data_IF_346514943140
#
_entry.id   IF_346514943140
#
_cell.length_a   1.000
_cell.length_b   1.000
_cell.length_c   1.000
_cell.angle_alpha   90.00
_cell.angle_beta   90.00
_cell.angle_gamma   90.00
#
_symmetry.space_group_name_H-M   'P 1'
#
loop_
_entity.id
_entity.type
_entity.pdbx_description
1 polymer ?
#
# COMPACT_ATOMS: atom_id res chain seq x y z
N UNK A 1 8.98 -14.21 -33.20
CA UNK A 1 8.96 -13.67 -32.20
C UNK A 1 8.83 -14.29 -31.03
N UNK A 2 9.60 -14.79 -30.42
CA UNK A 2 9.52 -15.35 -29.32
C UNK A 2 8.69 -14.06 -28.02
N UNK A 3 7.38 -14.79 -27.75
CA UNK A 3 6.56 -14.57 -26.57
C UNK A 3 7.52 -14.57 -25.49
N UNK A 4 7.75 -13.05 -24.98
CA UNK A 4 8.51 -13.39 -23.61
C UNK A 4 7.18 -13.85 -22.67
N UNK A 5 7.25 -14.99 -21.50
CA UNK A 5 6.60 -15.42 -20.99
C UNK A 5 5.87 -14.39 -19.92
N UNK A 6 4.56 -14.12 -20.17
CA UNK A 6 3.60 -12.70 -19.55
C UNK A 6 4.46 -12.67 -18.26
N UNK A 7 5.23 -11.44 -18.04
CA UNK A 7 5.50 -10.93 -16.50
C UNK A 7 4.50 -11.28 -15.08
N UNK A 8 4.91 -12.21 -14.47
CA UNK A 8 4.36 -11.94 -13.11
C UNK A 8 3.93 -10.48 -12.20
N UNK A 9 2.73 -10.62 -12.16
CA UNK A 9 2.41 -9.43 -11.51
C UNK A 9 2.41 -9.24 -9.78
N UNK A 10 3.76 -8.59 -9.89
CA UNK A 10 4.09 -8.50 -8.86
C UNK A 10 3.82 -7.43 -8.08
N UNK A 11 3.35 -6.92 -6.45
CA UNK A 11 3.24 -5.71 -5.52
C UNK A 11 4.43 -6.29 -4.32
N UNK A 12 4.17 -5.38 -3.68
CA UNK A 12 5.01 -4.85 -2.59
C UNK A 12 4.90 -4.22 -1.52
N UNK A 13 5.33 -4.52 -0.33
CA UNK A 13 5.16 -3.24 0.89
C UNK A 13 6.72 -3.28 1.51
N UNK A 14 6.53 -1.90 2.03
CA UNK A 14 8.29 -1.38 2.57
C UNK A 14 8.54 -1.90 3.99
N UNK A 15 9.10 -2.66 3.83
CA UNK A 15 9.46 -2.91 5.77
C UNK A 15 10.36 -1.26 5.96
N UNK A 16 10.63 -1.19 7.36
CA UNK A 16 11.63 -0.16 8.15
C UNK A 16 13.23 -0.83 7.50
N UNK A 17 13.11 -2.27 7.51
CA UNK A 17 14.44 -2.52 7.04
C UNK A 17 14.72 -3.36 6.30
N UNK A 18 13.74 -3.66 5.23
CA UNK A 18 13.41 -4.62 4.33
C UNK A 18 12.24 -4.56 3.26
N UNK A 19 12.11 -5.40 2.15
CA UNK A 19 11.05 -5.19 1.42
C UNK A 19 10.12 -6.60 1.59
N UNK A 20 9.19 -6.54 1.80
CA UNK A 20 7.92 -7.46 1.20
C UNK A 20 7.45 -7.41 -0.24
N UNK A 21 7.64 -8.74 -1.10
CA UNK A 21 7.19 -8.93 -2.16
C UNK A 21 6.14 -9.83 -2.19
N UNK A 22 4.77 -10.10 -3.06
CA UNK A 22 4.24 -10.73 -3.11
C UNK A 22 3.39 -10.93 -4.87
N UNK A 23 4.07 -12.26 -5.12
CA UNK A 23 3.16 -12.71 -6.31
C UNK A 23 1.65 -13.30 -6.66
N UNK A 24 1.11 -14.14 -7.41
CA UNK A 24 -0.21 -14.41 -7.43
C UNK A 24 -0.47 -15.90 -6.38
N UNK A 25 0.79 -16.36 -5.98
CA UNK A 25 0.25 -17.36 -5.31
C UNK A 25 1.39 -17.85 -3.53
N UNK A 26 2.51 -16.77 -3.83
CA UNK A 26 3.55 -16.68 -2.73
C UNK A 26 4.12 -15.42 -2.25
N UNK A 27 4.10 -14.94 -1.23
CA UNK A 27 4.95 -14.27 -0.73
C UNK A 27 6.75 -14.26 -0.28
N UNK A 28 7.13 -13.41 -0.50
CA UNK A 28 9.14 -13.60 0.03
C UNK A 28 9.30 -12.00 0.18
N UNK A 29 10.21 -12.42 1.58
CA UNK A 29 10.59 -10.87 2.25
C UNK A 29 12.00 -10.91 2.22
N UNK A 30 12.90 -9.96 2.01
CA UNK A 30 14.06 -9.66 2.72
C UNK A 30 14.43 -8.71 3.51
N UNK A 31 14.58 -8.88 4.78
CA UNK A 31 15.28 -7.93 5.42
C UNK A 31 16.81 -7.89 5.55
N UNK A 32 17.18 -6.19 5.92
CA UNK A 32 18.95 -6.75 6.88
C UNK A 32 18.57 -6.23 8.18
N UNK A 33 19.41 -7.10 8.79
CA UNK A 33 18.99 -7.28 10.71
C UNK A 33 20.16 -6.42 10.77
N UNK A 34 20.01 -5.82 12.57
CA UNK A 34 20.73 -5.14 13.07
C UNK A 34 22.59 -5.11 13.27
N UNK A 35 22.59 -6.72 13.15
CA UNK A 35 24.05 -7.32 12.56
C UNK A 35 24.56 -6.73 11.02
N UNK A 36 23.24 -6.29 10.19
CA UNK A 36 23.74 -6.43 8.60
C UNK A 36 23.73 -7.33 7.72
N UNK A 37 23.39 -8.44 8.16
CA UNK A 37 23.42 -10.03 7.78
C UNK A 37 21.75 -9.71 7.18
N UNK A 38 21.96 -10.28 5.92
CA UNK A 38 20.68 -9.91 5.28
C UNK A 38 19.58 -11.31 5.51
N UNK A 39 18.32 -11.30 5.71
CA UNK A 39 17.77 -12.63 5.89
C UNK A 39 16.56 -12.70 4.91
N UNK A 40 16.62 -13.60 4.46
CA UNK A 40 15.55 -14.04 3.41
C UNK A 40 14.55 -15.46 3.93
N UNK A 41 13.08 -14.56 3.56
CA UNK A 41 12.05 -15.98 3.28
C UNK A 41 11.09 -16.02 2.48
N UNK A 42 9.76 -17.06 2.56
CA UNK A 42 8.94 -17.33 1.87
C UNK A 42 7.82 -17.64 2.35
N UNK A 43 6.71 -18.20 1.48
CA UNK A 43 5.87 -19.01 1.75
C UNK A 43 4.68 -18.92 1.32
N UNK A 44 3.63 -19.61 1.11
CA UNK A 44 2.51 -19.60 0.06
C UNK A 44 2.02 -18.18 1.00
N UNK A 45 0.96 -17.87 0.36
CA UNK A 45 -0.01 -16.43 -0.06
C UNK A 45 -1.27 -16.63 0.81
N UNK A 46 -1.77 -16.61 1.91
CA UNK A 46 -3.01 -16.72 2.12
C UNK A 46 -4.25 -16.32 1.25
N UNK A 47 -5.42 -16.77 0.97
CA UNK A 47 -6.33 -16.88 0.00
C UNK A 47 -7.81 -16.61 1.30
N UNK A 48 -8.13 -15.42 1.35
CA UNK A 48 -9.32 -14.62 1.87
C UNK A 48 -10.57 -14.89 1.71
N UNK A 49 -10.23 -14.96 0.18
CA UNK A 49 -11.74 -14.86 -1.03
C UNK A 49 -11.65 -15.82 -1.98
N UNK A 50 -13.32 -16.10 -2.42
CA UNK A 50 -13.23 -16.99 -3.38
C UNK A 50 -13.65 -16.12 -4.57
N UNK A 51 -14.13 -17.14 -5.71
CA UNK A 51 -14.25 -16.75 -7.56
C UNK A 51 -15.65 -15.74 -7.34
N UNK A 52 -16.47 -15.94 -6.17
CA UNK A 52 -17.67 -15.27 -5.77
C UNK A 52 -17.80 -13.98 -5.44
N UNK A 53 -16.54 -13.47 -4.33
CA UNK A 53 -15.85 -12.60 -4.03
C UNK A 53 -15.12 -11.54 -5.31
N UNK A 54 -14.46 -12.46 -6.16
CA UNK A 54 -14.00 -12.14 -7.13
C UNK A 54 -14.32 -11.09 -8.54
N UNK A 55 -15.98 -11.40 -8.42
CA UNK A 55 -16.75 -10.83 -9.92
C UNK A 55 -17.39 -9.72 -9.06
N UNK A 56 -17.40 -9.56 -7.96
CA UNK A 56 -18.23 -8.48 -6.77
C UNK A 56 -16.99 -7.08 -6.84
N UNK A 57 -17.51 -6.38 -8.02
CA UNK A 57 -16.37 -5.03 -7.91
C UNK A 57 -16.34 -4.07 -6.22
N UNK A 58 -15.68 -3.71 -5.69
CA UNK A 58 -15.57 -3.31 -4.36
C UNK A 58 -14.60 -3.93 -3.66
N UNK A 59 -15.64 -5.06 -3.50
CA UNK A 59 -15.35 -6.31 -2.79
C UNK A 59 -14.15 -7.30 -3.16
N UNK A 60 -14.35 -7.25 -4.68
CA UNK A 60 -12.33 -8.31 -5.20
C UNK A 60 -11.73 -7.45 -4.51
N UNK A 61 -11.53 -6.12 -4.63
CA UNK A 61 -10.46 -4.91 -4.51
C UNK A 61 -10.10 -5.53 -2.86
N UNK A 62 -10.87 -5.40 -1.84
CA UNK A 62 -11.12 -5.52 -0.45
C UNK A 62 -10.20 -6.65 0.02
N UNK A 63 -10.98 -7.75 -0.76
CA UNK A 63 -10.23 -8.97 -0.31
C UNK A 63 -8.99 -9.05 -1.04
N UNK A 64 -8.61 -8.42 -1.76
CA UNK A 64 -6.69 -8.93 -2.40
C UNK A 64 -6.05 -8.05 -1.13
N UNK A 65 -6.67 -6.80 -0.95
CA UNK A 65 -5.94 -6.03 0.30
C UNK A 65 -5.86 -6.97 1.59
N UNK A 66 -7.13 -7.58 1.93
CA UNK A 66 -7.08 -8.26 2.94
C UNK A 66 -6.22 -9.21 3.08
N UNK A 67 -5.62 -10.12 1.84
CA UNK A 67 -4.90 -11.42 1.20
C UNK A 67 -3.01 -10.59 1.36
N UNK A 68 -3.03 -9.24 1.18
CA UNK A 68 -1.94 -8.89 1.19
C UNK A 68 -1.50 -8.69 3.02
N UNK A 69 -2.76 -8.02 3.21
CA UNK A 69 -2.56 -7.56 4.88
C UNK A 69 -2.47 -9.08 5.93
N UNK A 70 -2.94 -10.20 5.68
CA UNK A 70 -2.63 -11.58 6.13
C UNK A 70 -1.09 -11.76 6.33
N UNK A 71 -0.39 -11.58 4.97
CA UNK A 71 0.65 -11.40 4.73
C UNK A 71 1.88 -11.57 5.91
N UNK A 72 1.30 -10.10 6.51
CA UNK A 72 1.90 -9.56 7.41
C UNK A 72 2.56 -10.42 8.74
N UNK A 73 1.52 -11.10 9.10
CA UNK A 73 1.69 -11.85 10.71
C UNK A 73 2.88 -13.06 9.94
N UNK A 74 2.71 -13.69 9.00
CA UNK A 74 3.36 -14.94 8.24
C UNK A 74 4.69 -14.34 8.25
N UNK A 75 5.43 -13.04 7.56
CA UNK A 75 6.13 -12.80 7.75
C UNK A 75 6.98 -12.54 9.21
N UNK A 76 6.40 -11.78 9.85
CA UNK A 76 6.68 -11.47 11.38
C UNK A 76 7.34 -12.55 11.78
N UNK A 77 6.54 -13.82 11.72
CA UNK A 77 6.86 -14.86 12.08
C UNK A 77 8.39 -15.42 11.46
N UNK A 78 7.97 -15.30 10.18
CA UNK A 78 9.49 -16.05 9.65
C UNK A 78 10.70 -15.29 9.72
N UNK A 79 10.60 -13.53 9.78
CA UNK A 79 11.51 -12.97 9.96
C UNK A 79 11.00 -11.82 11.35
N UNK A 80 11.31 -12.66 12.62
CA UNK A 80 11.41 -11.73 13.85
C UNK A 80 11.71 -10.42 13.89
N UNK A 81 12.69 -10.11 13.08
CA UNK A 81 13.50 -9.18 12.87
C UNK A 81 13.08 -7.84 12.22
N UNK A 82 11.91 -8.30 11.30
CA UNK A 82 11.26 -7.31 10.28
C UNK A 82 10.52 -6.23 10.99
N UNK A 83 11.19 -5.04 10.60
CA UNK A 83 10.53 -4.09 11.22
C UNK A 83 9.14 -3.57 10.33
N UNK A 84 8.03 -3.75 10.88
CA UNK A 84 6.94 -3.34 10.35
C UNK A 84 6.62 -1.79 10.03
N UNK A 85 6.01 -0.83 9.24
CA UNK A 85 5.64 0.69 9.17
C UNK A 85 5.10 1.37 10.19
N UNK A 86 4.06 0.29 11.03
CA UNK A 86 2.71 0.56 12.01
C UNK A 86 3.64 0.22 13.57
N UNK A 87 4.94 -0.49 13.70
CA UNK A 87 5.35 -0.67 15.02
C UNK A 87 6.08 0.25 15.98
N UNK A 88 6.13 1.39 15.29
CA UNK A 88 6.62 2.35 16.28
C UNK A 88 5.57 3.34 17.47
N UNK A 89 6.52 3.25 18.52
CA UNK A 89 5.09 4.20 19.42
C UNK A 89 4.60 4.92 19.23
N UNK A 90 5.86 6.41 18.38
CA UNK A 90 4.86 7.29 17.85
C UNK A 90 4.16 7.32 16.65
N UNK A 91 4.37 6.93 15.65
CA UNK A 91 3.24 6.25 14.74
C UNK A 91 1.83 5.87 15.74
N UNK A 92 1.41 4.78 16.29
CA UNK A 92 0.68 4.10 17.20
C UNK A 92 -0.06 5.41 18.16
N UNK A 93 1.10 5.96 18.82
CA UNK A 93 0.71 7.18 19.24
C UNK A 93 -0.05 8.49 18.01
N UNK A 94 0.54 8.27 17.12
CA UNK A 94 -0.10 9.93 16.25
C UNK A 94 -1.80 9.26 16.10
N UNK A 95 -1.87 7.84 15.93
CA UNK A 95 -2.84 7.17 15.65
C UNK A 95 -3.84 7.42 16.07
N UNK A 96 -3.59 6.97 17.94
CA UNK A 96 -4.78 7.39 18.94
C UNK A 96 -4.41 8.94 18.45
N UNK A 97 -3.95 9.76 18.25
CA UNK A 97 -4.15 11.08 18.97
C UNK A 97 -5.15 11.56 17.83
N UNK A 98 -4.97 11.35 16.44
CA UNK A 98 -5.46 11.36 15.27
C UNK A 98 -7.16 11.17 15.38
N UNK A 99 -7.00 10.11 15.78
CA UNK A 99 -9.00 9.30 16.01
C UNK A 99 -9.35 10.30 16.91
N UNK A 100 -8.97 10.56 18.41
CA UNK A 100 -9.50 11.16 19.30
C UNK A 100 -9.76 12.85 18.50
N UNK A 101 -8.82 12.97 18.29
CA UNK A 101 -9.32 14.29 17.75
C UNK A 101 -10.01 14.70 16.70
N UNK A 102 -10.50 13.73 15.91
CA UNK A 102 -11.64 13.61 14.66
C UNK A 102 -12.63 13.32 15.26
N UNK A 103 -12.73 12.17 16.63
CA UNK A 103 -14.08 12.08 17.09
C UNK A 103 -14.29 13.45 17.81
N UNK A 104 -13.63 14.31 18.64
CA UNK A 104 -13.84 15.81 19.49
C UNK A 104 -14.57 16.85 18.33
N UNK A 105 -13.73 16.29 17.03
CA UNK A 105 -14.47 17.69 15.97
C UNK A 105 -15.74 17.07 15.20
N UNK A 106 -15.55 16.17 14.84
CA UNK A 106 -16.77 15.28 14.71
C UNK A 106 -18.01 15.68 16.02
N UNK A 107 -18.12 15.43 16.96
CA UNK A 107 -18.90 15.74 18.04
C UNK A 107 -19.50 17.54 18.03
N UNK A 108 -18.47 18.32 18.05
CA UNK A 108 -18.25 19.31 17.97
C UNK A 108 -19.45 20.03 16.35
N UNK A 109 -18.80 19.87 15.74
CA UNK A 109 -18.85 20.46 13.83
C UNK A 109 -20.49 19.75 13.92
N UNK A 110 -20.67 20.51 12.47
CA UNK A 110 -22.24 20.42 11.50
C UNK A 110 -21.83 19.84 10.21
N UNK A 111 -20.85 18.73 10.24
CA UNK A 111 -20.77 18.22 9.43
C UNK A 111 -20.08 18.95 7.54
N UNK A 112 -19.58 20.02 7.73
CA UNK A 112 -19.65 20.35 6.28
C UNK A 112 -18.54 20.13 5.61
N UNK A 113 -18.33 20.24 4.56
CA UNK A 113 -17.27 19.83 3.93
C UNK A 113 -15.86 19.93 4.39
N UNK A 114 -15.71 21.79 5.04
CA UNK A 114 -14.50 21.85 5.04
C UNK A 114 -13.79 21.36 6.71
N UNK A 115 -14.96 21.20 7.37
CA UNK A 115 -14.28 20.23 8.75
C UNK A 115 -14.49 18.45 8.46
N UNK A 116 -15.15 18.08 7.32
CA UNK A 116 -15.03 16.90 6.87
C UNK A 116 -13.39 16.50 6.39
N UNK A 117 -12.99 17.47 5.46
CA UNK A 117 -11.44 17.79 4.64
C UNK A 117 -10.75 18.06 5.59
N UNK A 118 -10.84 18.41 7.21
CA UNK A 118 -10.22 18.80 7.58
C UNK A 118 -9.49 17.21 8.65
N UNK A 119 -10.51 16.97 9.23
CA UNK A 119 -10.59 15.67 9.51
C UNK A 119 -9.44 14.50 8.68
N UNK A 120 -10.30 14.46 7.57
CA UNK A 120 -9.63 13.67 6.53
C UNK A 120 -7.91 13.71 6.15
N UNK A 121 -7.51 15.21 6.30
CA UNK A 121 -6.09 15.56 5.97
C UNK A 121 -5.48 15.15 7.61
N UNK A 122 -6.32 14.84 8.49
CA UNK A 122 -5.88 15.22 10.35
C UNK A 122 -5.37 13.53 9.89
N UNK A 123 -6.38 12.95 9.50
CA UNK A 123 -6.03 11.54 9.55
C UNK A 123 -4.78 10.86 8.84
N UNK A 124 -4.05 11.54 7.70
CA UNK A 124 -2.62 11.22 7.16
C UNK A 124 -1.61 11.61 8.66
N UNK A 125 -1.81 12.04 9.21
CA UNK A 125 -0.69 12.56 10.31
C UNK A 125 0.15 11.09 10.51
N UNK A 126 0.18 10.05 10.92
CA UNK A 126 0.46 8.62 11.43
C UNK A 126 1.33 8.17 10.22
N UNK A 127 0.63 8.53 8.65
CA UNK A 127 1.56 7.75 7.52
C UNK A 127 2.35 8.62 6.99
N UNK A 128 2.18 9.94 7.21
CA UNK A 128 3.20 10.83 7.15
C UNK A 128 4.48 10.66 8.01
N UNK A 129 4.04 10.58 9.30
CA UNK A 129 4.86 10.52 10.37
C UNK A 129 5.78 9.08 9.58
N UNK A 130 5.44 8.32 9.91
CA UNK A 130 6.13 6.88 9.63
C UNK A 130 7.02 6.91 8.39
N UNK A 131 6.50 7.73 7.26
CA UNK A 131 7.10 8.05 5.93
C UNK A 131 8.56 8.79 6.49
N UNK A 132 8.23 9.90 7.31
CA UNK A 132 9.31 10.54 7.77
C UNK A 132 10.12 10.45 8.52
N UNK A 133 10.12 9.30 9.17
CA UNK A 133 10.52 8.09 10.00
C UNK A 133 11.13 7.03 10.01
N UNK A 134 12.64 7.36 9.67
CA UNK A 134 13.64 5.89 9.54
C UNK A 134 13.95 5.27 8.25
N UNK A 135 13.77 4.24 7.89
CA UNK A 135 14.10 3.75 6.24
C UNK A 135 13.11 3.39 5.45
N UNK A 136 12.27 3.73 6.15
CA UNK A 136 10.66 2.68 5.12
C UNK A 136 10.14 3.71 4.07
N UNK A 137 10.76 5.37 3.77
CA UNK A 137 10.28 5.78 2.51
C UNK A 137 11.61 5.16 1.56
N UNK A 138 12.65 5.07 2.22
CA UNK A 138 13.83 4.74 1.30
C UNK A 138 13.56 3.31 0.77
N UNK A 139 13.19 2.30 1.86
CA UNK A 139 12.56 1.14 1.62
C UNK A 139 11.37 1.35 -0.09
N UNK A 140 10.47 1.80 0.31
CA UNK A 140 9.85 2.01 -0.55
C UNK A 140 10.08 2.51 -2.04
N UNK A 141 11.28 3.11 -1.84
CA UNK A 141 11.88 3.56 -3.41
C UNK A 141 12.49 2.23 -3.53
N UNK A 142 12.98 1.16 -2.70
CA UNK A 142 13.58 -0.02 -3.31
C UNK A 142 12.36 -0.43 -4.05
N UNK A 143 11.02 -1.11 -3.58
CA UNK A 143 10.15 -1.54 -3.81
C UNK A 143 9.80 -0.93 -5.35
N UNK A 144 9.38 -0.13 -5.48
CA UNK A 144 9.24 0.65 -6.75
C UNK A 144 10.19 0.64 -7.72
N UNK A 145 11.55 1.11 -6.91
CA UNK A 145 12.39 0.18 -8.25
C UNK A 145 12.62 -1.10 -8.47
N UNK A 146 12.93 -1.45 -7.62
CA UNK A 146 12.83 -3.23 -7.87
C UNK A 146 11.74 -3.84 -9.02
N UNK A 147 10.95 -3.57 -8.65
CA UNK A 147 9.61 -3.84 -9.76
C UNK A 147 9.90 -3.31 -10.58
N UNK A 148 9.66 -2.25 -11.21
CA UNK A 148 10.22 -1.65 -11.76
C UNK A 148 10.92 -2.10 -13.38
N UNK A 149 11.93 -2.42 -12.79
CA UNK A 149 13.50 -2.80 -12.94
C UNK A 149 12.46 -4.26 -13.07
N UNK A 150 12.21 -4.84 -12.52
CA UNK A 150 11.45 -6.59 -13.24
C UNK A 150 10.68 -5.97 -14.44
N UNK A 151 9.80 -5.13 -14.25
CA UNK A 151 8.70 -5.31 -15.31
C UNK A 151 9.52 -4.48 -16.47
N UNK A 152 10.40 -3.95 -16.44
CA UNK A 152 11.01 -3.21 -17.87
C UNK A 152 12.17 -4.29 -18.19
N UNK A 153 12.74 -4.72 -17.42
CA UNK A 153 14.15 -5.84 -17.66
C UNK A 153 15.26 -4.95 -17.34
N UNK A 154 15.47 -4.02 -16.46
CA UNK A 154 16.76 -3.12 -16.36
C UNK A 154 16.66 -3.03 -15.09
N UNK A 155 18.07 -2.54 -14.51
CA UNK A 155 18.39 -2.55 -13.42
C UNK A 155 17.46 -1.74 -12.06
N UNK A 156 17.94 -2.20 -11.18
CA UNK A 156 16.98 -1.38 -10.06
C UNK A 156 17.52 -0.11 -9.77
N UNK A 157 18.79 -0.32 -10.40
CA UNK A 157 19.45 1.52 -9.84
C UNK A 157 19.35 2.51 -10.68
N UNK A 158 18.99 1.77 -11.59
CA UNK A 158 18.52 2.82 -13.06
C UNK A 158 17.08 3.34 -12.81
N UNK A 159 15.91 2.27 -12.25
CA UNK A 159 14.83 2.54 -12.46
C UNK A 159 14.17 4.03 -11.80
N UNK A 160 12.81 4.38 -12.20
CA UNK A 160 12.24 5.78 -11.47
C UNK A 160 12.24 5.19 -10.29
N UNK A 161 12.34 5.94 -9.33
CA UNK A 161 11.90 5.62 -7.42
C UNK A 161 10.09 5.95 -7.41
N UNK A 162 9.44 6.85 -8.64
CA UNK A 162 8.00 6.72 -9.09
C UNK A 162 7.39 6.04 -9.49
N UNK A 163 6.01 5.14 -8.97
CA UNK A 163 5.41 4.10 -9.41
C UNK A 163 4.37 4.63 -10.14
N UNK A 164 3.33 4.11 -10.75
CA UNK A 164 1.96 4.06 -11.57
C UNK A 164 1.46 3.29 -10.76
N UNK A 165 1.90 1.91 -10.22
CA UNK A 165 0.77 0.89 -9.87
C UNK A 165 1.40 1.08 -8.41
N UNK A 166 1.48 2.56 -7.66
CA UNK A 166 1.80 2.19 -6.29
C UNK A 166 0.12 2.31 -5.19
N UNK A 167 -0.07 2.01 -4.10
CA UNK A 167 -0.89 2.57 -3.00
C UNK A 167 -1.17 4.17 -2.88
N UNK A 168 -0.30 4.76 -3.13
CA UNK A 168 -0.14 5.94 -2.55
C UNK A 168 -1.41 6.90 -3.82
N UNK A 169 -2.11 5.53 -5.06
CA UNK A 169 -2.70 6.15 -5.48
C UNK A 169 -4.38 6.28 -5.28
N UNK A 170 -4.40 5.22 -4.05
CA UNK A 170 -5.42 5.11 -3.79
C UNK A 170 -6.03 6.55 -2.54
N UNK A 171 -4.70 7.13 -2.03
CA UNK A 171 -5.21 8.38 -1.03
C UNK A 171 -6.09 9.39 -1.64
N UNK A 172 -5.82 9.93 -2.78
CA UNK A 172 -7.04 11.11 -2.82
C UNK A 172 -8.15 10.28 -3.28
N UNK A 173 -8.38 8.99 -4.17
CA UNK A 173 -9.80 9.08 -4.28
C UNK A 173 -10.73 8.14 -2.82
N UNK A 174 -9.94 8.00 -2.05
CA UNK A 174 -10.47 7.43 -0.61
C UNK A 174 -10.88 8.42 0.30
N UNK A 175 -9.58 9.74 0.54
CA UNK A 175 -10.37 11.10 0.96
C UNK A 175 -11.33 12.38 0.17
N UNK A 176 -11.45 11.77 -1.13
CA UNK A 176 -12.65 12.09 -1.69
C UNK A 176 -13.76 11.75 -1.11
N UNK A 177 -14.01 9.99 -1.42
CA UNK A 177 -15.07 9.81 -0.99
C UNK A 177 -15.43 9.68 0.59
N UNK A 178 -14.35 9.86 1.45
CA UNK A 178 -14.64 10.05 2.69
C UNK A 178 -15.76 11.03 3.00
N UNK A 179 -14.44 12.06 2.29
CA UNK A 179 -15.33 13.56 2.38
C UNK A 179 -16.94 13.98 2.19
N UNK A 180 -16.78 13.31 1.25
CA UNK A 180 -18.36 13.15 0.03
C UNK A 180 -19.40 12.04 1.27
N UNK A 181 -18.79 11.06 1.37
CA UNK A 181 -19.85 9.91 2.43
C UNK A 181 -20.44 10.21 3.75
N UNK A 182 -19.11 11.30 4.20
CA UNK A 182 -19.43 11.80 5.40
C UNK A 182 -20.11 12.81 5.14
N UNK A 183 -20.39 13.68 4.54
CA UNK A 183 -20.96 15.24 4.18
C UNK A 183 -22.69 14.87 4.42
N UNK A 184 -22.67 13.44 3.51
CA UNK A 184 -24.03 13.11 3.45
C UNK A 184 -24.48 11.90 4.00
N UNK A 185 -24.30 11.56 5.09
CA UNK A 185 -24.43 10.77 6.18
C UNK A 185 -25.23 11.96 7.12
N UNK A 186 -24.48 12.74 7.37
CA UNK A 186 -24.76 13.93 8.59
C UNK A 186 -26.12 14.50 7.88
N UNK A 187 -26.58 14.95 6.40
CA UNK A 187 -27.18 15.65 6.24
C UNK A 187 -28.47 14.69 6.00
N UNK A 188 -28.60 13.03 6.10
CA UNK A 188 -29.35 12.00 6.16
C UNK A 188 -29.35 11.65 7.58
N UNK A 189 -28.73 12.38 8.80
CA UNK A 189 -28.91 12.22 10.23
C UNK A 189 -28.38 10.80 10.66
N UNK A 190 -27.47 10.04 10.08
CA UNK A 190 -26.65 9.32 10.20
C UNK A 190 -25.40 9.92 10.58
N UNK A 191 -25.48 9.45 12.38
CA UNK A 191 -24.22 9.98 13.02
C UNK A 191 -23.71 8.60 14.03
N UNK A 192 -22.47 8.23 14.30
CA UNK A 192 -21.95 7.81 15.13
C UNK A 192 -20.89 6.76 14.44
N UNK A 193 -20.45 5.79 15.19
CA UNK A 193 -19.19 4.78 15.10
C UNK A 193 -19.58 3.78 13.50
N UNK A 194 -20.98 3.61 14.05
CA UNK A 194 -21.49 2.83 12.85
C UNK A 194 -21.27 3.29 11.28
N UNK A 195 -21.82 4.67 11.36
CA UNK A 195 -22.20 5.31 9.93
C UNK A 195 -20.83 5.36 9.56
N UNK A 196 -19.70 6.18 10.30
CA UNK A 196 -17.96 6.50 10.11
C UNK A 196 -17.82 5.59 9.70
N UNK A 197 -17.89 4.41 10.60
CA UNK A 197 -17.34 2.89 9.83
C UNK A 197 -17.39 2.50 8.56
N UNK A 198 -18.91 2.49 8.59
CA UNK A 198 -19.67 2.52 6.51
C UNK A 198 -19.02 3.10 5.82
N UNK A 199 -18.96 4.55 5.98
CA UNK A 199 -18.62 5.30 5.36
C UNK A 199 -16.73 4.96 4.82
N UNK A 200 -15.94 4.53 5.95
CA UNK A 200 -14.44 4.43 6.00
C UNK A 200 -14.32 3.16 5.04
N UNK A 201 -15.07 1.85 4.90
CA UNK A 201 -15.05 0.82 4.28
C UNK A 201 -15.59 1.09 2.55
N UNK A 202 -16.73 2.01 2.73
CA UNK A 202 -17.25 2.41 1.38
C UNK A 202 -16.11 2.90 0.64
N UNK A 203 -15.36 3.93 1.53
CA UNK A 203 -14.31 4.61 0.61
C UNK A 203 -13.09 4.01 0.27
N UNK A 204 -12.90 3.12 0.78
CA UNK A 204 -11.87 1.88 0.44
C UNK A 204 -12.18 1.54 -0.90
N UNK A 205 -13.17 0.52 -0.47
CA UNK A 205 -14.02 -0.04 -1.90
C UNK A 205 -13.79 0.71 -2.85
N UNK A 206 -14.21 2.08 -2.82
CA UNK A 206 -14.72 3.24 -3.84
C UNK A 206 -12.95 3.14 -4.68
N UNK A 207 -11.84 3.70 -3.37
CA UNK A 207 -10.75 3.80 -3.79
C UNK A 207 -10.29 3.14 -4.71
N UNK A 208 -10.07 2.07 -4.63
CA UNK A 208 -9.91 0.21 -4.97
C UNK A 208 -10.31 -0.15 -6.48
N UNK A 209 -11.40 0.39 -6.27
CA UNK A 209 -12.43 1.10 -7.92
C UNK A 209 -11.87 1.47 -9.33
N UNK A 210 -11.70 3.05 -8.18
CA UNK A 210 -10.82 3.88 -9.13
C UNK A 210 -9.49 3.76 -9.97
N UNK A 211 -8.57 2.85 -8.69
CA UNK A 211 -7.07 3.11 -8.79
C UNK A 211 -6.90 1.42 -10.17
N UNK A 212 -8.20 0.39 -9.92
CA UNK A 212 -8.35 -0.72 -10.60
C UNK A 212 -8.60 -0.26 -11.98
N UNK A 213 -9.93 1.07 -12.39
CA UNK A 213 -10.50 1.62 -13.22
C UNK A 213 -9.09 2.12 -13.96
N UNK A 214 -8.32 2.87 -13.15
CA UNK A 214 -7.05 3.85 -13.65
C UNK A 214 -6.15 3.17 -14.46
N UNK A 215 -6.09 1.88 -13.74
CA UNK A 215 -4.66 1.07 -14.14
C UNK A 215 -5.24 0.19 -16.11
N UNK A 216 -6.31 -0.32 -15.75
CA UNK A 216 -6.91 -0.85 -16.99
C UNK A 216 -7.09 0.50 -18.53
N UNK A 217 -7.24 2.05 -17.60
CA UNK A 217 -7.19 2.91 -18.59
C UNK A 217 -6.00 3.53 -18.62
N UNK A 218 -4.97 2.97 -18.45
CA UNK A 218 -3.74 3.56 -18.64
C UNK A 218 -3.18 4.63 -19.85
N UNK A 219 -2.69 5.58 -19.96
CA UNK A 219 -2.77 6.54 -21.10
C UNK A 219 -3.86 7.69 -21.36
N UNK A 220 -4.93 7.38 -20.66
CA UNK A 220 -5.98 8.27 -20.90
C UNK A 220 -6.16 9.50 -19.93
N UNK A 221 -6.03 10.76 -20.63
CA UNK A 221 -5.70 12.12 -20.06
C UNK A 221 -6.80 12.02 -18.36
N UNK A 222 -7.85 10.90 -17.98
CA UNK A 222 -8.31 11.12 -17.12
C UNK A 222 -7.95 10.38 -16.02
N UNK A 223 -7.31 9.08 -16.45
CA UNK A 223 -6.28 7.94 -15.83
C UNK A 223 -5.17 9.11 -15.25
N UNK A 224 -4.66 9.69 -16.03
CA UNK A 224 -3.20 10.37 -15.58
C UNK A 224 -3.42 11.60 -14.98
N UNK A 225 -4.92 12.48 -15.14
CA UNK A 225 -5.32 13.25 -13.76
C UNK A 225 -5.82 12.57 -12.60
N UNK A 226 -5.98 11.50 -12.59
CA UNK A 226 -5.96 10.62 -11.20
C UNK A 226 -5.12 10.23 -10.82
N UNK A 227 -4.06 9.65 -10.96
CA UNK A 227 -2.91 9.39 -10.86
C UNK A 227 -1.82 10.59 -10.18
N UNK A 228 -1.81 11.44 -10.48
CA UNK A 228 -1.56 12.64 -10.56
C UNK A 228 -1.17 13.05 -9.18
N UNK A 229 -2.05 13.15 -7.97
CA UNK A 229 -1.59 13.35 -6.82
C UNK A 229 -0.80 12.68 -6.11
N UNK A 230 -1.50 11.21 -6.18
CA UNK A 230 -0.58 10.23 -5.71
C UNK A 230 1.31 9.87 -6.11
N UNK A 231 1.50 10.82 -7.42
CA UNK A 231 2.81 10.40 -7.81
C UNK A 231 3.14 11.85 -6.90
N UNK A 232 2.71 12.45 -6.61
CA UNK A 232 3.20 13.97 -6.20
C UNK A 232 3.43 13.52 -4.74
N UNK A 233 2.19 12.65 -4.06
CA UNK A 233 2.27 12.22 -2.65
C UNK A 233 3.88 11.25 -2.64
N UNK A 234 4.50 10.71 -3.69
CA UNK A 234 5.21 9.57 -3.62
C UNK A 234 6.65 10.36 -4.39
N UNK A 235 6.80 11.48 -4.66
CA UNK A 235 7.68 12.69 -4.88
C UNK A 235 8.26 13.50 -3.80
N UNK A 236 7.36 13.60 -3.45
CA UNK A 236 7.11 14.40 -1.85
C UNK A 236 7.10 14.22 -0.59
N UNK A 237 6.95 12.90 -0.65
CA UNK A 237 7.08 12.23 0.78
C UNK A 237 6.93 10.54 1.07
N UNK A 238 6.08 9.94 -0.29
CA UNK A 238 6.26 8.80 -0.02
C UNK A 238 7.27 7.50 -0.70
N UNK A 239 8.21 8.33 -0.81
CA UNK A 239 9.85 7.43 -1.27
C UNK A 239 10.64 8.61 -1.64
N UNK A 240 11.91 7.58 -1.40
CA UNK A 240 13.41 8.73 -1.03
C UNK A 240 14.43 7.14 -1.95
N UNK A 241 14.98 8.38 -2.42
CA UNK A 241 16.52 7.58 -3.07
C UNK A 241 17.19 6.01 -2.41
N UNK A 242 16.70 4.98 -2.50
CA UNK A 242 17.44 3.90 -1.88
C UNK A 242 19.06 4.20 -1.75
N UNK A 243 19.90 3.39 -1.17
CA UNK A 243 21.12 2.90 -1.40
C UNK A 243 21.65 2.07 -1.72
N UNK A 244 22.59 1.67 -2.65
CA UNK A 244 23.03 0.24 -2.98
C UNK A 244 22.77 -0.64 -2.08
N UNK A 245 23.32 -0.80 -1.24
CA UNK A 245 22.89 -1.48 -0.11
C UNK A 245 21.60 -1.90 0.21
N UNK A 246 20.73 -1.39 0.25
CA UNK A 246 19.49 -1.55 0.29
C UNK A 246 18.81 -1.80 -1.00
N UNK A 247 19.06 -1.75 -2.21
CA UNK A 247 18.87 -2.28 -3.28
C UNK A 247 19.39 -3.54 -3.75
N UNK A 248 20.12 -4.26 -3.42
CA UNK A 248 20.71 -5.97 -2.84
C UNK A 248 19.20 -6.30 -2.41
N UNK A 249 18.92 -5.65 -1.08
CA UNK A 249 17.62 -6.11 0.30
C UNK A 249 16.74 -6.67 -0.56
N UNK A 250 16.08 -5.30 -1.62
CA UNK A 250 14.70 -5.50 -2.99
C UNK A 250 15.42 -7.24 -3.45
N UNK A 251 16.92 -6.82 -4.66
CA UNK A 251 17.05 -8.07 -5.35
C UNK A 251 17.01 -9.50 -4.80
N UNK A 252 17.57 -9.02 -3.61
CA UNK A 252 17.19 -10.68 -2.80
C UNK A 252 15.75 -11.41 -2.52
N UNK A 253 14.67 -9.95 -2.30
CA UNK A 253 13.36 -10.35 -2.29
C UNK A 253 12.70 -10.41 -3.49
N UNK A 254 13.35 -10.20 -4.59
CA UNK A 254 12.69 -9.83 -5.99
C UNK A 254 12.82 -11.62 -6.52
N UNK A 255 14.50 -11.71 -6.17
CA UNK A 255 15.08 -12.89 -6.52
C UNK A 255 14.36 -14.62 -5.70
N UNK A 256 13.78 -14.19 -4.67
CA UNK A 256 13.29 -15.12 -3.97
C UNK A 256 11.74 -15.38 -4.58
N UNK A 257 10.94 -14.14 -4.50
CA UNK A 257 9.40 -14.52 -4.78
C UNK A 257 9.18 -15.08 -6.70
N UNK A 258 10.37 -14.64 -7.50
CA UNK A 258 10.45 -15.18 -8.19
C UNK A 258 10.86 -16.91 -8.65
N UNK A 259 11.68 -17.27 -7.74
CA UNK A 259 12.06 -18.62 -7.41
C UNK A 259 11.21 -19.83 -7.10
N UNK A 260 9.93 -19.29 -5.76
CA UNK A 260 9.26 -19.85 -5.31
C UNK A 260 8.17 -19.48 -6.04
N UNK A 261 7.37 -18.95 -6.86
CA UNK A 261 6.85 -18.37 -8.13
C UNK A 261 6.67 -19.76 -9.22
N UNK A 262 8.11 -19.66 -9.51
CA UNK A 262 8.64 -20.77 -10.56
C UNK A 262 8.55 -21.99 -10.55
N UNK A 263 8.55 -22.41 -8.74
CA UNK A 263 8.50 -23.74 -8.38
C UNK A 263 7.22 -24.19 -8.08
N UNK A 264 6.31 -23.38 -7.68
CA UNK A 264 4.43 -23.46 -7.69
C UNK A 264 4.25 -23.55 -9.04
N UNK A 265 4.80 -22.71 -10.16
CA UNK A 265 4.44 -23.34 -11.72
C UNK A 265 4.91 -24.65 -12.32
N UNK A 266 6.09 -24.92 -11.56
CA UNK A 266 6.43 -26.32 -11.95
C UNK A 266 5.63 -27.53 -11.66
N UNK A 267 4.72 -27.31 -10.00
CA UNK A 267 4.22 -28.14 -9.50
C UNK A 267 2.35 -28.88 -9.98
#
# INVERSE_FOLDING_TARGET
>A
MSEEPDKLRLGGMALGNGLLVHGPTHWAAAIRAKDGELAVASGPKPKLGGEATERIPGLRGVTKLGEALAVIPLVKRALPQAQLPMQNLRTLGAMGATAAAGHAIRRRGRGTVGGEAAIALLSMAPALLTLRSGDVAAYHGVEHKSIAAYEQGAEAADADKEHDRCGSNLVAPMLTAAVLGNVAARKAGLRGPAAEATVGLGSIAFAVEVFAWSERHAGSPLSEAMRLPGRELQRAVGTREPTAEQLKVGEAALAEILRVEEVAAGE
#
